data_IF_072517684878
#
_entry.id   IF_072517684878
#
_cell.length_a   1.000
_cell.length_b   1.000
_cell.length_c   1.000
_cell.angle_alpha   90.00
_cell.angle_beta   90.00
_cell.angle_gamma   90.00
#
_symmetry.space_group_name_H-M   'P 1'
#
loop_
_entity.id
_entity.type
_entity.pdbx_description
1 polymer ?
#
# COMPACT_ATOMS: atom_id res chain seq x y z
N UNK A 1 17.52 -7.55 -2.75
CA UNK A 1 18.23 -6.57 -1.76
C UNK A 1 19.14 -5.43 -3.28
N UNK A 2 18.12 -4.40 -2.55
CA UNK A 2 19.03 -3.07 -3.41
C UNK A 2 19.92 -2.36 -2.95
N UNK A 3 21.18 -2.00 -3.69
CA UNK A 3 22.26 -1.23 -3.83
C UNK A 3 21.99 0.07 -4.04
N UNK A 4 21.08 0.94 -3.18
CA UNK A 4 20.91 2.31 -3.59
C UNK A 4 22.15 3.13 -3.05
N UNK A 5 22.56 4.05 -4.19
CA UNK A 5 24.14 4.56 -4.27
C UNK A 5 23.27 5.97 -2.70
N UNK A 6 24.15 6.49 -1.71
CA UNK A 6 24.11 6.57 -1.05
C UNK A 6 23.86 8.66 -0.89
N UNK A 7 24.28 9.21 -2.17
CA UNK A 7 24.09 10.33 -2.64
C UNK A 7 22.90 10.80 -2.78
N UNK A 8 22.72 9.85 -4.15
CA UNK A 8 21.53 9.98 -5.14
C UNK A 8 20.21 9.06 -4.79
N UNK A 9 20.29 8.27 -3.50
CA UNK A 9 19.27 8.23 -2.93
C UNK A 9 18.35 6.95 -4.00
N UNK A 10 18.65 6.13 -4.89
CA UNK A 10 18.39 5.85 -5.94
C UNK A 10 19.39 4.37 -6.46
N UNK A 11 18.23 3.18 -6.95
CA UNK A 11 18.52 2.34 -6.95
C UNK A 11 19.50 1.56 -8.07
N UNK A 12 20.86 1.50 -7.91
CA UNK A 12 21.96 1.24 -8.57
C UNK A 12 22.52 0.06 -9.07
N UNK A 13 21.99 -1.31 -7.98
CA UNK A 13 22.15 -2.44 -8.29
C UNK A 13 20.62 -3.01 -7.31
N UNK A 14 19.93 -4.31 -7.92
CA UNK A 14 19.00 -4.63 -7.70
C UNK A 14 19.46 -6.58 -8.12
N UNK A 15 20.11 -6.52 -6.57
CA UNK A 15 19.77 -8.27 -7.18
C UNK A 15 18.75 -8.95 -6.85
N UNK A 16 18.08 -9.81 -7.52
CA UNK A 16 17.13 -10.53 -6.90
C UNK A 16 17.04 -11.28 -5.92
N UNK A 17 17.59 -11.18 -4.77
CA UNK A 17 18.36 -12.42 -4.03
C UNK A 17 17.26 -13.61 -3.69
N UNK A 18 15.91 -13.44 -4.24
CA UNK A 18 14.62 -14.60 -3.79
C UNK A 18 13.92 -14.40 -4.59
N UNK A 19 13.37 -15.19 -5.03
CA UNK A 19 11.88 -15.01 -6.00
C UNK A 19 10.83 -15.86 -4.78
N UNK A 20 9.96 -14.65 -4.56
CA UNK A 20 8.59 -14.79 -3.97
C UNK A 20 8.07 -15.59 -4.78
N UNK A 21 7.60 -17.19 -4.31
CA UNK A 21 6.84 -18.24 -5.47
C UNK A 21 5.37 -17.31 -5.06
N UNK A 22 5.08 -16.36 -5.00
CA UNK A 22 3.71 -16.12 -5.11
C UNK A 22 3.50 -15.18 -6.38
N UNK A 23 2.38 -15.85 -6.73
CA UNK A 23 1.42 -15.14 -7.99
C UNK A 23 1.59 -13.65 -8.02
N UNK A 24 1.44 -12.78 -9.29
CA UNK A 24 1.71 -11.45 -8.99
C UNK A 24 0.63 -10.79 -8.19
N UNK A 25 -0.59 -10.99 -8.59
CA UNK A 25 -1.65 -10.55 -7.18
C UNK A 25 -1.11 -10.70 -5.86
N UNK A 26 -1.06 -11.42 -5.54
CA UNK A 26 -0.24 -11.35 -4.14
C UNK A 26 0.59 -10.99 -3.79
N UNK A 27 1.69 -10.85 -4.21
CA UNK A 27 3.25 -9.62 -4.41
C UNK A 27 2.58 -8.60 -4.14
N UNK A 28 1.66 -8.08 -5.21
CA UNK A 28 1.07 -6.62 -4.99
C UNK A 28 0.69 -6.21 -4.01
N UNK A 29 -0.24 -7.24 -3.61
CA UNK A 29 -0.67 -7.20 -2.31
C UNK A 29 -0.16 -7.08 -1.06
N UNK A 30 0.85 -7.80 -1.04
CA UNK A 30 2.28 -7.93 -0.03
C UNK A 30 2.83 -6.76 0.25
N UNK A 31 3.12 -5.77 -0.76
CA UNK A 31 3.66 -4.27 -0.83
C UNK A 31 2.59 -3.60 -0.12
N UNK A 32 0.85 -3.48 -0.39
CA UNK A 32 0.48 -3.06 -0.35
C UNK A 32 0.17 -2.97 1.49
N UNK A 33 0.71 -4.26 1.89
CA UNK A 33 0.28 -4.50 3.19
C UNK A 33 1.35 -3.97 4.35
N UNK A 34 2.83 -3.58 3.25
CA UNK A 34 3.90 -3.29 4.48
C UNK A 34 4.14 -1.90 4.17
N UNK A 35 3.73 -1.24 3.30
CA UNK A 35 4.31 -0.19 2.63
C UNK A 35 2.88 0.91 2.78
N UNK A 36 3.05 2.12 3.10
CA UNK A 36 2.58 3.01 3.55
C UNK A 36 2.06 4.20 2.36
N UNK A 37 3.51 3.58 1.31
CA UNK A 37 3.89 4.16 0.12
C UNK A 37 3.00 5.01 -0.97
N UNK A 38 1.55 4.19 -0.96
CA UNK A 38 0.46 4.65 -1.72
C UNK A 38 -0.66 5.48 -1.06
N UNK A 39 -0.41 6.50 -1.49
CA UNK A 39 -0.68 8.08 -0.42
C UNK A 39 -2.79 7.54 -0.26
N UNK A 40 -3.17 6.30 -0.96
CA UNK A 40 -4.33 5.96 -1.16
C UNK A 40 -4.47 5.38 0.40
N UNK A 41 -3.53 4.48 0.58
CA UNK A 41 -3.29 3.55 1.74
C UNK A 41 -3.50 4.59 2.68
N UNK A 42 -2.75 5.32 2.82
CA UNK A 42 -2.13 6.26 4.12
C UNK A 42 -1.77 7.81 3.38
N UNK A 43 -2.78 8.54 3.59
CA UNK A 43 -2.19 10.19 2.91
C UNK A 43 -0.72 10.86 3.89
N UNK A 44 -0.63 10.52 4.51
CA UNK A 44 0.71 11.04 4.90
C UNK A 44 1.91 9.83 5.11
N UNK A 45 1.59 8.70 4.53
CA UNK A 45 2.75 7.69 4.28
C UNK A 45 3.20 6.92 5.62
N UNK A 46 2.43 7.28 6.71
CA UNK A 46 3.33 7.18 8.06
C UNK A 46 2.82 5.41 8.70
N UNK A 47 1.76 4.99 8.36
CA UNK A 47 0.76 3.93 8.49
C UNK A 47 0.52 2.65 7.23
N UNK A 48 0.78 1.36 7.33
CA UNK A 48 0.17 0.45 7.03
C UNK A 48 -0.56 -0.66 7.61
N UNK A 49 -0.45 -1.64 7.01
CA UNK A 49 -1.62 -3.21 7.78
C UNK A 49 -0.77 -3.92 8.62
N UNK A 50 0.86 -3.95 8.03
CA UNK A 50 2.01 -4.46 8.77
C UNK A 50 2.47 -3.62 9.90
N UNK A 51 1.88 -2.20 10.20
CA UNK A 51 2.31 -1.28 11.18
C UNK A 51 1.72 -1.81 12.68
N UNK A 52 0.06 -2.78 12.14
CA UNK A 52 -0.62 -3.25 13.42
C UNK A 52 -0.13 -4.82 13.65
N UNK A 53 -0.74 -5.28 12.13
CA UNK A 53 -0.56 -6.53 11.58
C UNK A 53 0.93 -7.51 11.92
N UNK A 54 2.04 -7.15 12.56
CA UNK A 54 2.95 -7.52 11.60
C UNK A 54 3.05 -8.81 11.63
N UNK A 55 3.71 -9.24 10.43
CA UNK A 55 3.64 -10.43 9.72
C UNK A 55 2.03 -11.22 9.23
N UNK A 56 1.35 -10.58 9.77
CA UNK A 56 -0.21 -10.37 9.52
C UNK A 56 -0.77 -10.89 11.29
N UNK A 57 -0.03 -11.22 12.16
CA UNK A 57 -0.42 -11.20 13.60
C UNK A 57 -0.70 -10.12 13.73
N UNK A 58 -0.32 -10.00 15.23
CA UNK A 58 -1.21 -8.83 16.21
C UNK A 58 0.06 -8.23 16.80
N UNK A 59 0.05 -6.48 16.70
CA UNK A 59 0.95 -5.70 17.64
C UNK A 59 0.99 -6.13 18.91
N UNK A 60 -0.38 -6.65 19.34
CA UNK A 60 -0.38 -6.91 21.13
C UNK A 60 -0.81 -5.27 21.53
N UNK A 61 -1.07 -4.69 20.67
CA UNK A 61 -1.66 -2.98 21.55
C UNK A 61 -3.29 -3.02 21.63
N UNK A 62 -3.61 -2.17 22.72
CA UNK A 62 -5.09 -1.31 22.79
C UNK A 62 -4.96 -0.40 22.21
N UNK A 63 -5.38 0.12 21.47
CA UNK A 63 -6.07 1.35 20.62
C UNK A 63 -7.20 1.80 20.57
N UNK A 64 -6.94 3.32 21.20
CA UNK A 64 -8.69 4.09 21.36
C UNK A 64 -9.14 4.94 19.84
N UNK A 65 -10.16 4.20 19.85
CA UNK A 65 -11.28 4.29 19.05
C UNK A 65 -12.50 4.97 19.35
N UNK A 66 -13.10 6.34 18.01
CA UNK A 66 -14.38 6.65 19.08
C UNK A 66 -15.33 5.61 19.87
N UNK A 67 -15.29 4.42 19.21
CA UNK A 67 -16.37 3.51 19.73
C UNK A 67 -15.76 2.38 20.68
N UNK A 68 -14.66 2.67 21.33
CA UNK A 68 -14.49 2.37 22.36
C UNK A 68 -12.53 1.76 22.26
N UNK A 69 -12.02 0.69 23.13
CA UNK A 69 -10.99 0.53 23.26
C UNK A 69 -10.86 -0.91 22.19
N UNK A 70 -10.08 -1.51 21.85
CA UNK A 70 -9.60 -2.21 20.73
C UNK A 70 -8.92 -2.65 20.33
N UNK A 71 -8.61 -4.06 20.44
CA UNK A 71 -6.97 -4.69 20.82
C UNK A 71 -6.83 -4.84 18.80
N UNK A 72 -5.71 -5.04 18.47
CA UNK A 72 -5.32 -5.60 17.21
C UNK A 72 -5.78 -7.09 16.75
N UNK A 73 -6.86 -7.26 16.05
CA UNK A 73 -6.75 -8.57 15.73
C UNK A 73 -5.46 -9.11 15.08
N UNK A 74 -5.63 -10.71 15.08
CA UNK A 74 -4.37 -11.76 14.28
C UNK A 74 -5.24 -11.28 12.49
N UNK A 75 -4.36 -11.34 12.31
CA UNK A 75 -5.22 -11.61 10.37
C UNK A 75 -4.60 -13.12 9.89
N UNK A 76 -4.22 -13.82 10.44
CA UNK A 76 -3.47 -15.13 10.16
C UNK A 76 -5.02 -15.82 10.19
N UNK A 77 -4.91 -16.53 9.13
CA UNK A 77 -6.40 -17.41 8.62
C UNK A 77 -7.24 -16.44 8.79
N UNK A 78 -7.69 -14.97 8.41
CA UNK A 78 -8.62 -13.91 8.31
C UNK A 78 -9.67 -14.53 7.18
N UNK A 79 -9.35 -14.77 6.71
CA UNK A 79 -10.10 -14.87 5.07
C UNK A 79 -10.92 -16.68 5.39
N UNK A 80 -10.59 -16.95 6.10
CA UNK A 80 -11.52 -18.16 6.34
C UNK A 80 -12.97 -18.02 8.29
N UNK A 81 -12.15 -17.03 8.76
CA UNK A 81 -12.96 -16.43 9.82
C UNK A 81 -13.48 -15.31 9.96
N UNK A 82 -14.33 -14.87 8.73
CA UNK A 82 -15.71 -14.12 8.59
C UNK A 82 -16.70 -14.22 9.84
N UNK A 83 -17.56 -13.13 10.54
CA UNK A 83 -17.10 -12.03 9.79
C UNK A 83 -16.05 -11.13 10.54
N UNK A 84 -15.59 -9.99 9.60
CA UNK A 84 -14.26 -9.47 10.46
C UNK A 84 -14.44 -8.53 11.07
N UNK A 85 -13.31 -7.73 11.87
CA UNK A 85 -13.24 -7.16 13.06
C UNK A 85 -14.30 -7.49 14.13
N UNK A 86 -13.57 -7.17 15.52
CA UNK A 86 -14.00 -7.66 16.97
C UNK A 86 -15.53 -7.23 16.70
N UNK A 87 -16.41 -6.06 16.16
CA UNK A 87 -18.21 -6.03 15.87
C UNK A 87 -18.42 -6.65 14.87
N UNK A 88 -17.33 -7.63 14.31
CA UNK A 88 -18.07 -8.45 12.94
C UNK A 88 -18.95 -7.52 12.04
N UNK A 89 -18.62 -6.40 12.14
CA UNK A 89 -19.14 -5.35 10.76
C UNK A 89 -18.77 -5.24 9.35
N UNK A 90 -17.95 -6.51 9.11
CA UNK A 90 -17.43 -6.34 7.74
C UNK A 90 -17.89 -7.77 7.25
N UNK A 91 -18.18 -8.02 6.13
CA UNK A 91 -18.96 -9.20 5.50
C UNK A 91 -17.65 -9.72 4.24
N UNK A 92 -16.97 -8.96 4.02
CA UNK A 92 -15.73 -9.35 3.37
C UNK A 92 -14.39 -8.57 3.43
N UNK A 93 -13.15 -9.38 3.26
CA UNK A 93 -12.13 -8.62 3.33
C UNK A 93 -12.17 -7.18 2.89
N UNK A 94 -12.13 -7.00 1.80
CA UNK A 94 -12.28 -5.99 1.01
C UNK A 94 -13.07 -4.47 1.54
N UNK A 95 -14.20 -4.94 2.81
CA UNK A 95 -14.42 -3.61 3.40
C UNK A 95 -13.72 -2.94 4.48
N UNK A 96 -12.43 -3.47 4.42
CA UNK A 96 -11.03 -2.85 4.78
C UNK A 96 -11.09 -1.82 4.03
N UNK A 97 -11.53 -1.20 2.95
CA UNK A 97 -11.62 0.05 2.23
C UNK A 97 -12.28 0.99 3.29
N UNK A 98 -12.82 0.76 4.48
CA UNK A 98 -13.16 1.76 4.84
C UNK A 98 -12.52 2.11 6.06
N UNK A 99 -11.57 0.91 6.65
CA UNK A 99 -10.42 0.92 7.64
C UNK A 99 -9.51 1.98 6.82
N UNK A 100 -9.33 2.05 5.56
CA UNK A 100 -8.38 2.44 4.93
C UNK A 100 -8.16 3.82 4.65
N UNK A 101 -9.67 4.51 4.71
CA UNK A 101 -10.13 5.85 4.44
C UNK A 101 -10.29 6.19 5.88
N UNK A 102 -10.77 6.05 7.08
CA UNK A 102 -11.38 6.12 8.40
C UNK A 102 -9.88 6.26 9.25
N UNK A 103 -9.66 5.14 9.44
CA UNK A 103 -8.55 4.70 10.23
C UNK A 103 -6.96 5.26 9.71
N UNK A 104 -6.86 4.73 8.49
CA UNK A 104 -5.59 5.23 8.03
C UNK A 104 -5.20 6.63 7.29
N UNK A 105 -6.61 7.20 7.08
CA UNK A 105 -6.43 8.47 6.50
C UNK A 105 -6.43 8.48 5.18
N UNK A 106 -6.01 7.37 4.40
CA UNK A 106 -6.11 7.53 3.20
C UNK A 106 -7.20 7.90 1.91
N UNK A 107 -7.33 7.97 0.97
CA UNK A 107 -8.56 8.24 -0.04
C UNK A 107 -8.86 6.91 -0.62
N UNK A 108 -8.38 5.52 0.02
CA UNK A 108 -8.89 4.73 -0.75
C UNK A 108 -8.41 4.02 -1.91
N UNK A 109 -8.59 2.59 -2.08
CA UNK A 109 -8.17 1.86 -3.20
C UNK A 109 -8.99 1.44 -4.02
N UNK A 110 -10.06 1.78 -3.62
CA UNK A 110 -11.34 2.32 -4.62
C UNK A 110 -12.15 3.67 -5.39
N UNK A 111 -12.17 3.42 -6.56
CA UNK A 111 -13.07 4.40 -6.92
C UNK A 111 -14.24 4.37 -6.31
N UNK A 112 -15.28 5.83 -6.19
CA UNK A 112 -16.20 5.94 -5.52
C UNK A 112 -16.29 6.01 -3.77
N UNK A 113 -18.19 5.54 -3.28
CA UNK A 113 -18.41 5.15 -2.61
C UNK A 113 -17.50 3.96 -2.07
N UNK A 114 -17.19 3.82 -0.61
CA UNK A 114 -16.41 2.84 0.04
C UNK A 114 -17.24 1.27 -0.01
N UNK A 115 -18.95 1.50 -0.14
CA UNK A 115 -19.70 0.43 0.35
C UNK A 115 -19.81 0.01 1.95
N UNK A 116 -20.05 1.22 2.64
CA UNK A 116 -20.46 0.95 4.02
C UNK A 116 -20.89 1.57 4.64
N UNK A 117 -22.27 2.15 3.63
CA UNK A 117 -23.32 2.93 3.97
C UNK A 117 -24.22 2.08 3.83
N UNK A 118 -25.75 2.00 4.62
CA UNK A 118 -25.58 2.33 5.92
C UNK A 118 -24.42 1.65 7.09
N UNK A 119 -24.19 0.21 6.70
CA UNK A 119 -23.31 -0.60 7.43
C UNK A 119 -22.60 -1.45 6.50
N UNK A 120 -20.93 -1.78 6.38
CA UNK A 120 -20.69 -2.68 5.47
C UNK A 120 -20.77 -4.12 5.32
N UNK A 121 -21.29 -4.37 6.35
CA UNK A 121 -21.89 -5.93 6.68
C UNK A 121 -23.48 -6.24 5.97
N UNK A 122 -23.98 -4.82 4.95
CA UNK A 122 -25.27 -5.10 4.23
C UNK A 122 -24.88 -4.32 3.43
N UNK A 123 -24.27 -3.29 2.67
CA UNK A 123 -24.20 -2.97 1.73
C UNK A 123 -23.39 -3.59 0.45
N UNK A 124 -23.44 -2.96 -0.97
CA UNK A 124 -23.19 -3.53 -2.17
C UNK A 124 -20.99 -4.43 -2.09
N UNK A 125 -21.06 -5.49 -2.27
CA UNK A 125 -19.79 -5.99 -2.45
C UNK A 125 -18.25 -4.83 -3.31
N UNK A 126 -17.48 -4.88 -2.51
CA UNK A 126 -16.25 -4.39 -2.97
C UNK A 126 -14.96 -5.61 -3.14
N UNK A 127 -15.36 -6.57 -3.43
CA UNK A 127 -14.92 -7.81 -4.23
C UNK A 127 -14.84 -7.30 -5.94
N UNK A 128 -14.27 -7.16 -6.30
CA UNK A 128 -13.52 -6.58 -8.01
C UNK A 128 -13.67 -5.72 -8.25
N UNK A 129 -13.96 -4.96 -7.49
CA UNK A 129 -14.05 -3.08 -7.62
C UNK A 129 -12.83 -2.65 -7.84
N UNK A 130 -11.61 -3.04 -7.32
CA UNK A 130 -10.41 -2.33 -7.43
C UNK A 130 -9.59 -3.40 -7.34
N UNK A 131 -8.52 -3.69 -8.65
CA UNK A 131 -7.21 -4.66 -8.49
C UNK A 131 -6.53 -4.19 -7.25
N UNK A 132 -6.28 -3.18 -6.90
CA UNK A 132 -5.14 -3.08 -5.86
C UNK A 132 -6.31 -3.54 -4.84
N UNK A 133 -7.09 -3.19 -4.25
CA UNK A 133 -7.82 -3.96 -2.93
C UNK A 133 -8.21 -5.29 -2.78
N UNK A 134 -8.64 -6.16 -4.35
CA UNK A 134 -8.26 -7.57 -4.50
C UNK A 134 -7.04 -7.93 -4.49
N UNK A 135 -5.81 -7.39 -4.66
CA UNK A 135 -4.37 -8.03 -4.65
C UNK A 135 -4.53 -7.81 -3.15
N UNK A 136 -4.48 -6.96 -2.16
CA UNK A 136 -4.51 -6.60 -0.71
C UNK A 136 -4.96 -7.75 0.26
N UNK A 137 -6.07 -7.99 -0.49
CA UNK A 137 -6.98 -9.24 -0.02
C UNK A 137 -6.53 -10.65 0.02
N UNK A 138 -5.88 -10.94 -1.35
CA UNK A 138 -5.37 -11.88 -1.94
C UNK A 138 -4.05 -12.21 -1.02
N UNK A 139 -2.98 -11.31 -0.74
CA UNK A 139 -2.62 -11.48 0.23
C UNK A 139 -2.77 -11.77 1.55
N UNK A 140 -3.69 -11.26 2.05
CA UNK A 140 -4.26 -11.51 4.16
C UNK A 140 -4.71 -13.31 3.80
N UNK A 141 -5.65 -13.31 2.64
CA UNK A 141 -5.71 -15.07 2.21
C UNK A 141 -4.36 -15.93 1.94
N UNK A 142 -3.37 -15.17 2.26
CA UNK A 142 -2.30 -16.03 2.16
C UNK A 142 -1.49 -16.34 3.86
N UNK A 143 -2.09 -15.53 4.25
CA UNK A 143 -1.54 -15.31 5.77
C UNK A 143 -2.21 -17.10 6.70
N UNK A 144 -1.06 -17.21 7.33
CA UNK A 144 -1.55 -18.88 7.84
C UNK A 144 -0.20 -19.29 8.83
N UNK A 145 -0.36 -19.85 9.99
CA UNK A 145 0.52 -20.45 10.78
C UNK A 145 1.08 -21.45 10.34
N UNK A 146 3.16 -21.87 11.13
CA UNK A 146 3.57 -22.63 10.60
C UNK A 146 3.86 -24.03 11.13
N UNK A 147 4.32 -24.88 10.75
CA UNK A 147 4.47 -26.01 11.47
C UNK A 147 5.56 -27.16 12.33
N UNK A 148 5.41 -27.23 13.63
CA UNK A 148 6.52 -27.95 14.21
C UNK A 148 5.79 -29.55 14.43
N UNK A 149 6.63 -30.48 14.41
CA UNK A 149 6.01 -31.63 14.92
C UNK A 149 6.69 -32.44 16.26
N UNK A 150 6.11 -32.56 17.29
CA UNK A 150 6.07 -33.66 18.30
C UNK A 150 5.83 -35.07 18.44
N UNK A 151 6.93 -36.13 18.69
CA UNK A 151 6.26 -37.63 19.11
C UNK A 151 5.91 -37.49 19.85
N UNK A 152 5.29 -38.55 20.45
CA UNK A 152 4.05 -39.28 21.20
C UNK A 152 4.91 -40.24 22.16
N UNK A 153 4.36 -40.26 23.86
CA UNK A 153 4.61 -41.09 24.65
C UNK A 153 3.40 -41.48 25.29
N UNK A 154 3.78 -42.49 25.70
CA UNK A 154 2.24 -43.41 26.50
C UNK A 154 2.14 -43.01 27.84
N UNK A 155 2.33 -41.84 28.57
CA UNK A 155 2.04 -41.24 29.29
C UNK A 155 1.18 -40.13 28.89
N UNK A 156 -0.14 -39.60 29.77
CA UNK A 156 -0.85 -38.79 29.04
C UNK A 156 -0.17 -37.49 29.39
N UNK A 157 0.24 -36.91 28.58
CA UNK A 157 0.84 -35.34 28.45
C UNK A 157 0.18 -34.58 29.22
N UNK A 158 0.72 -33.47 29.76
CA UNK A 158 -0.36 -32.41 30.07
C UNK A 158 -1.25 -31.64 29.30
N UNK A 159 -0.82 -31.76 28.08
CA UNK A 159 -1.95 -31.27 26.36
C UNK A 159 -2.95 -32.26 26.40
N UNK A 160 -2.90 -33.65 26.61
CA UNK A 160 -3.55 -35.00 26.55
C UNK A 160 -5.07 -34.73 27.58
N UNK A 161 -4.01 -34.03 28.83
CA UNK A 161 -5.27 -33.69 30.49
C UNK A 161 -6.06 -32.69 30.17
N UNK A 162 -5.50 -31.67 29.40
CA UNK A 162 -6.19 -30.58 28.80
C UNK A 162 -7.03 -30.77 27.78
N UNK A 163 -6.85 -31.48 26.79
CA UNK A 163 -7.85 -31.18 25.59
C UNK A 163 -9.29 -32.43 26.47
N UNK A 164 -8.55 -33.18 27.23
CA UNK A 164 -9.99 -33.87 28.29
C UNK A 164 -11.09 -32.79 28.50
N UNK A 165 -10.41 -31.86 29.60
CA UNK A 165 -11.35 -30.37 29.93
C UNK A 165 -11.64 -29.77 29.13
N UNK A 166 -11.01 -29.20 27.75
CA UNK A 166 -11.64 -28.70 27.03
C UNK A 166 -12.70 -28.97 26.35
N UNK A 167 -12.91 -30.23 26.03
CA UNK A 167 -13.69 -31.07 25.19
C UNK A 167 -15.13 -31.34 26.57
N UNK A 168 -15.11 -31.68 27.31
CA UNK A 168 -16.30 -31.66 28.72
C UNK A 168 -17.32 -31.03 28.20
N UNK A 169 -18.35 -31.47 28.04
CA UNK A 169 -19.21 -30.60 28.61
C UNK A 169 -19.42 -30.04 30.17
N UNK A 170 -18.88 -30.00 31.29
CA UNK A 170 -18.94 -29.15 32.46
C UNK A 170 -18.26 -27.75 31.72
N UNK A 171 -17.26 -27.77 30.89
CA UNK A 171 -16.57 -26.59 30.30
C UNK A 171 -17.38 -25.91 29.03
N UNK A 172 -17.36 -26.70 28.55
CA UNK A 172 -18.61 -26.77 27.41
C UNK A 172 -17.68 -25.91 26.40
N UNK A 173 -16.10 -25.58 26.33
CA UNK A 173 -15.46 -24.91 25.49
C UNK A 173 -15.61 -25.04 23.76
N UNK A 174 -16.04 -26.41 23.46
CA UNK A 174 -16.07 -26.75 22.23
C UNK A 174 -17.34 -26.37 21.83
N UNK A 175 -18.78 -25.49 22.69
CA UNK A 175 -19.76 -24.94 22.08
C UNK A 175 -19.71 -24.02 20.97
N UNK A 176 -18.29 -23.28 21.43
CA UNK A 176 -17.94 -22.35 20.61
C UNK A 176 -16.80 -22.69 19.55
N UNK A 177 -15.75 -22.50 20.55
CA UNK A 177 -14.24 -23.17 20.07
C UNK A 177 -14.35 -24.68 18.95
N UNK A 178 -14.92 -25.06 18.11
CA UNK A 178 -14.86 -26.22 17.48
C UNK A 178 -13.60 -26.32 16.56
N UNK A 179 -12.99 -27.03 16.69
CA UNK A 179 -11.95 -27.66 15.56
C UNK A 179 -12.72 -27.84 13.82
N UNK A 180 -11.66 -27.79 12.93
CA UNK A 180 -10.59 -27.63 13.25
C UNK A 180 -9.58 -26.53 13.35
N UNK A 181 -10.72 -25.42 13.74
CA UNK A 181 -9.86 -23.90 13.32
C UNK A 181 -10.28 -23.43 15.15
N UNK A 182 -10.93 -24.17 15.87
CA UNK A 182 -10.99 -24.08 17.28
C UNK A 182 -11.75 -22.97 17.01
N UNK A 183 -13.27 -22.50 16.06
CA UNK A 183 -14.33 -21.41 16.70
C UNK A 183 -15.28 -21.76 15.48
N UNK A 184 -16.37 -21.72 16.05
CA UNK A 184 -17.58 -21.65 15.12
C UNK A 184 -18.46 -20.56 14.26
N UNK A 185 -16.97 -19.39 13.79
CA UNK A 185 -17.09 -18.13 12.92
C UNK A 185 -18.58 -17.32 13.42
N UNK A 186 -19.09 -17.32 14.41
CA UNK A 186 -20.48 -16.73 15.68
C UNK A 186 -20.28 -15.70 16.11
N UNK A 187 -20.72 -14.86 15.99
CA UNK A 187 -21.10 -14.03 17.04
C UNK A 187 -22.11 -14.28 18.24
N UNK A 188 -21.52 -14.48 19.41
CA UNK A 188 -21.72 -14.62 20.84
C UNK A 188 -22.32 -13.82 21.90
N UNK A 189 -23.36 -12.86 22.73
CA UNK A 189 -23.21 -11.98 23.58
C UNK A 189 -22.39 -12.34 24.85
N UNK A 190 -21.51 -11.58 25.03
CA UNK A 190 -20.87 -11.82 26.11
C UNK A 190 -21.50 -10.45 27.12
N UNK A 191 -21.15 -10.75 28.46
CA UNK A 191 -21.45 -9.91 29.62
C UNK A 191 -20.04 -9.52 30.11
N UNK A 192 -20.18 -7.97 29.90
CA UNK A 192 -18.48 -7.61 30.41
C UNK A 192 -18.96 -7.08 31.96
N UNK A 193 -17.21 -6.47 32.25
CA UNK A 193 -17.10 -6.28 33.79
C UNK A 193 -18.33 -5.05 33.90
N UNK A 194 -18.92 -4.23 32.89
CA UNK A 194 -19.59 -3.29 33.04
C UNK A 194 -21.09 -3.52 33.02
N UNK A 195 -21.58 -4.71 33.17
CA UNK A 195 -22.74 -4.85 32.45
C UNK A 195 -23.46 -4.47 31.33
N UNK A 196 -22.50 -4.46 30.56
CA UNK A 196 -22.83 -4.27 29.49
C UNK A 196 -22.45 -5.21 28.65
N UNK A 197 -23.49 -5.79 27.79
CA UNK A 197 -23.59 -7.17 27.09
C UNK A 197 -23.24 -6.86 25.27
N UNK A 198 -21.79 -7.22 24.45
CA UNK A 198 -21.17 -6.70 23.73
C UNK A 198 -21.63 -8.01 22.49
N UNK A 199 -22.05 -7.83 21.45
CA UNK A 199 -21.91 -9.05 20.54
C UNK A 199 -20.00 -9.48 19.95
N UNK A 200 -19.30 -10.33 20.42
CA UNK A 200 -18.22 -10.35 19.91
C UNK A 200 -18.38 -11.99 19.04
N UNK A 201 -17.30 -11.68 18.13
CA UNK A 201 -17.29 -13.51 17.45
C UNK A 201 -16.55 -13.83 18.08
N UNK A 202 -16.59 -15.13 17.86
CA UNK A 202 -15.42 -16.32 18.44
C UNK A 202 -14.31 -16.09 17.82
N UNK A 203 -13.24 -15.92 18.89
CA UNK A 203 -11.72 -16.33 18.25
C UNK A 203 -11.25 -17.34 17.58
N UNK A 204 -10.46 -17.87 16.71
CA UNK A 204 -9.92 -18.87 16.90
C UNK A 204 -8.87 -19.24 18.19
N UNK A 205 -8.97 -20.10 18.59
CA UNK A 205 -7.43 -20.37 19.42
C UNK A 205 -6.57 -21.27 18.75
N UNK A 206 -6.34 -21.12 18.01
CA UNK A 206 -5.28 -21.31 17.05
C UNK A 206 -3.81 -21.00 17.64
N UNK A 207 -2.58 -20.68 18.03
CA UNK A 207 -1.48 -20.45 18.09
C UNK A 207 -1.52 -19.19 19.43
N UNK A 208 -2.21 -19.56 20.44
CA UNK A 208 -2.82 -18.75 21.56
C UNK A 208 -0.91 -18.36 22.19
N UNK A 209 -0.56 -18.93 22.18
CA UNK A 209 0.98 -19.09 22.77
C UNK A 209 1.34 -17.82 22.24
N UNK A 210 1.00 -17.09 21.22
CA UNK A 210 1.47 -15.99 20.89
C UNK A 210 0.94 -14.92 20.63
N UNK A 211 0.02 -14.74 21.04
CA UNK A 211 -0.83 -13.89 20.78
C UNK A 211 -1.58 -12.91 22.69
N UNK A 212 -0.73 -13.08 23.36
CA UNK A 212 -1.17 -12.13 24.21
C UNK A 212 -0.61 -10.81 23.98
N UNK A 213 -1.74 -9.55 24.81
CA UNK A 213 -2.98 -9.73 25.55
C UNK A 213 -4.03 -10.53 24.76
N UNK A 214 -4.64 -11.35 25.70
CA UNK A 214 -5.91 -12.05 25.40
C UNK A 214 -7.25 -11.11 25.87
N UNK A 215 -8.38 -11.49 25.17
CA UNK A 215 -9.55 -10.87 24.90
C UNK A 215 -9.95 -9.75 23.95
N UNK A 216 -10.75 -9.30 23.52
CA UNK A 216 -11.14 -8.28 23.20
C UNK A 216 -10.55 -6.38 23.25
N UNK A 217 -10.46 -6.84 24.19
CA UNK A 217 -9.66 -5.09 24.83
C UNK A 217 -8.14 -5.74 25.42
N UNK A 218 -7.42 -6.80 25.28
CA UNK A 218 -6.63 -6.91 25.24
C UNK A 218 -6.09 -7.20 27.23
N UNK A 219 -6.95 -7.01 28.40
CA UNK A 219 -7.46 -7.09 29.42
C UNK A 219 -6.07 -8.12 30.08
N UNK A 220 -6.30 -9.13 29.26
CA UNK A 220 -5.48 -10.54 30.22
C UNK A 220 -4.25 -10.43 29.67
N UNK A 221 -3.23 -10.50 30.33
CA UNK A 221 -1.84 -10.91 30.08
C UNK A 221 -1.68 -12.06 29.87
N UNK A 222 -2.68 -13.43 30.78
CA UNK A 222 -1.53 -14.33 30.47
C UNK A 222 -3.27 -15.26 30.64
N UNK A 223 -3.33 -16.25 29.53
CA UNK A 223 -4.83 -17.60 30.01
C UNK A 223 -5.48 -18.28 31.04
N UNK A 224 -4.18 -18.21 32.03
CA UNK A 224 -4.50 -18.38 33.21
C UNK A 224 -5.68 -17.16 33.57
N UNK A 225 -5.07 -15.57 33.31
CA UNK A 225 -6.28 -14.96 33.75
C UNK A 225 -7.99 -15.06 33.05
N UNK A 226 -7.79 -15.19 31.54
CA UNK A 226 -8.94 -15.38 30.92
C UNK A 226 -9.62 -16.61 31.55
N UNK A 227 -8.77 -17.91 31.81
CA UNK A 227 -9.96 -18.72 31.94
C UNK A 227 -10.61 -18.34 33.39
N UNK A 228 -9.70 -17.81 34.41
CA UNK A 228 -10.91 -17.73 35.68
C UNK A 228 -11.98 -16.96 35.61
N UNK A 229 -11.85 -15.98 34.72
CA UNK A 229 -12.97 -14.93 34.43
C UNK A 229 -14.60 -15.47 33.05
N UNK A 230 -13.26 -15.55 32.31
CA UNK A 230 -14.33 -15.50 30.73
C UNK A 230 -15.51 -16.59 30.79
N UNK A 231 -15.95 -17.43 31.30
CA UNK A 231 -16.62 -18.26 31.87
C UNK A 231 -17.79 -17.66 32.31
N UNK A 232 -17.51 -16.64 33.29
CA UNK A 232 -18.65 -15.99 34.23
C UNK A 232 -19.31 -14.87 33.35
N UNK A 233 -18.65 -14.76 31.80
CA UNK A 233 -19.12 -13.42 31.43
C UNK A 233 -20.30 -14.19 30.21
N UNK A 234 -20.14 -15.48 30.00
CA UNK A 234 -20.76 -16.51 29.00
C UNK A 234 -21.98 -16.87 29.93
N UNK A 235 -23.22 -16.07 29.32
CA UNK A 235 -24.75 -16.15 30.44
C UNK A 235 -25.15 -17.52 30.49
N UNK A 236 -25.25 -18.05 31.96
CA UNK A 236 -25.66 -18.97 32.23
C UNK A 236 -24.13 -20.21 32.65
N UNK A 237 -23.26 -20.20 32.07
CA UNK A 237 -22.40 -20.66 32.74
C UNK A 237 -21.71 -20.14 33.98
N UNK A 238 -20.97 -21.27 34.09
CA UNK A 238 -20.18 -20.69 35.86
C UNK A 238 -18.76 -21.94 35.58
N UNK A 239 -18.11 -21.26 36.05
CA UNK A 239 -16.56 -22.54 35.86
C UNK A 239 -16.74 -23.41 36.84
N UNK A 240 -16.71 -24.21 37.03
CA UNK A 240 -16.23 -25.77 37.88
C UNK A 240 -15.03 -24.78 38.67
N UNK A 241 -14.20 -25.19 39.88
CA UNK A 241 -13.41 -24.67 40.12
C UNK A 241 -12.48 -25.80 39.84
N UNK A 242 -11.42 -25.36 39.09
CA UNK A 242 -10.44 -26.00 38.63
C UNK A 242 -9.32 -25.85 39.51
N UNK A 243 -8.45 -27.27 39.89
CA UNK A 243 -7.52 -27.53 40.65
C UNK A 243 -6.57 -27.06 40.04
N UNK A 244 -5.39 -26.29 40.75
CA UNK A 244 -4.32 -25.26 39.96
C UNK A 244 -3.57 -26.21 38.85
N UNK A 245 -3.37 -27.91 38.66
CA UNK A 245 -2.61 -28.58 37.78
C UNK A 245 -3.95 -28.82 36.97
N UNK A 246 -4.93 -29.00 36.96
CA UNK A 246 -5.91 -29.09 35.64
C UNK A 246 -5.76 -27.78 35.07
N UNK A 247 -5.98 -26.18 35.50
CA UNK A 247 -6.01 -25.26 35.24
C UNK A 247 -4.25 -25.06 34.11
N UNK A 248 -3.21 -25.87 34.53
CA UNK A 248 -2.08 -25.97 34.43
C UNK A 248 -1.95 -26.65 32.49
N UNK A 249 -3.04 -27.82 33.09
CA UNK A 249 -3.05 -28.64 31.84
C UNK A 249 -3.66 -28.01 30.65
N UNK A 250 -4.59 -27.13 31.13
CA UNK A 250 -5.93 -26.50 30.32
C UNK A 250 -5.15 -25.33 29.61
N UNK A 251 -4.14 -24.51 30.53
CA UNK A 251 -3.26 -24.02 29.24
C UNK A 251 -2.26 -24.57 29.14
N UNK A 252 -1.71 -25.43 28.61
CA UNK A 252 -0.47 -26.47 28.21
C UNK A 252 -1.40 -26.71 27.07
N UNK A 253 -2.39 -27.48 27.00
CA UNK A 253 -3.56 -27.97 25.29
C UNK A 253 -3.53 -26.40 24.70
N UNK A 254 -4.39 -25.47 25.58
CA UNK A 254 -4.78 -24.27 24.07
C UNK A 254 -3.27 -23.71 23.94
N UNK A 255 -1.95 -23.71 24.83
CA UNK A 255 -1.04 -23.31 23.77
C UNK A 255 -0.35 -24.19 22.55
N UNK A 256 -0.36 -25.13 23.46
CA UNK A 256 -0.34 -26.73 21.98
C UNK A 256 -1.51 -26.68 20.93
N UNK A 257 -2.15 -26.00 20.97
CA UNK A 257 -3.02 -25.62 19.45
C UNK A 257 -2.35 -25.27 18.38
N UNK A 258 -1.60 -26.07 17.75
CA UNK A 258 -1.02 -25.63 16.82
C UNK A 258 -2.11 -25.31 15.37
N UNK A 259 -1.62 -25.07 14.13
CA UNK A 259 -2.62 -25.56 12.91
C UNK A 259 -2.55 -27.25 12.63
N UNK A 260 -3.72 -27.62 11.93
CA UNK A 260 -2.92 -28.90 11.39
C UNK A 260 -2.27 -28.88 9.94
N UNK A 261 -1.51 -30.19 10.27
CA UNK A 261 -0.74 -30.07 8.85
C UNK A 261 -1.42 -30.14 7.40
N UNK A 262 -2.80 -30.77 7.55
CA UNK A 262 -3.38 -30.49 6.52
C UNK A 262 -4.22 -28.91 5.63
N UNK A 263 -3.67 -27.90 6.77
CA UNK A 263 -3.90 -26.67 5.98
C UNK A 263 -2.20 -26.71 5.52
N UNK A 264 -2.12 -26.77 4.30
CA UNK A 264 -1.04 -26.58 3.59
C UNK A 264 -0.78 -24.58 3.80
N UNK A 265 -0.11 -24.68 4.71
CA UNK A 265 1.35 -23.43 4.64
C UNK A 265 2.32 -23.70 3.81
N UNK A 266 3.16 -23.09 2.63
CA UNK A 266 4.06 -22.97 1.95
C UNK A 266 5.17 -22.81 3.28
N UNK A 267 6.19 -23.78 3.03
CA UNK A 267 7.18 -23.39 3.95
C UNK A 267 7.55 -21.95 3.92
N UNK A 268 7.89 -20.91 5.17
CA UNK A 268 8.79 -19.73 5.21
C UNK A 268 10.00 -20.71 4.73
N UNK A 269 10.70 -19.60 4.11
CA UNK A 269 11.64 -19.52 3.49
C UNK A 269 13.00 -19.25 4.37
N UNK A 270 13.13 -20.41 5.31
CA UNK A 270 14.00 -19.85 6.53
C UNK A 270 15.10 -20.56 5.74
N UNK A 271 16.01 -21.16 4.53
CA UNK A 271 16.99 -21.97 4.19
C UNK A 271 17.86 -21.05 3.26
N UNK A 272 18.61 -20.24 3.78
CA UNK A 272 19.57 -18.98 2.87
C UNK A 272 20.38 -20.01 2.46
N UNK A 273 20.27 -21.05 1.17
CA UNK A 273 21.00 -21.74 0.23
C UNK A 273 21.71 -20.62 -0.52
N UNK A 274 22.98 -20.43 -0.48
CA UNK A 274 24.17 -19.30 -0.91
C UNK A 274 23.51 -19.81 -2.67
N UNK A 275 22.98 -18.55 -3.37
CA UNK A 275 23.02 -19.14 -4.96
C UNK A 275 23.83 -17.86 -5.76
N UNK A 276 24.45 -18.61 -7.35
CA UNK A 276 25.58 -17.54 -7.83
C UNK A 276 25.51 -16.20 -8.03
N UNK A 277 26.05 -15.36 -8.12
CA UNK A 277 26.18 -13.89 -8.32
C UNK A 277 25.87 -13.78 -10.02
N UNK A 278 25.23 -13.01 -10.04
CA UNK A 278 24.96 -11.96 -11.37
C UNK A 278 24.38 -10.55 -11.42
N UNK A 279 25.11 -9.33 -11.48
CA UNK A 279 24.76 -8.14 -12.32
C UNK A 279 24.12 -6.90 -11.85
N UNK A 280 24.39 -5.69 -12.08
CA UNK A 280 23.85 -4.72 -11.49
C UNK A 280 22.43 -3.63 -11.91
N UNK A 281 21.68 -2.70 -11.39
CA UNK A 281 20.69 -1.98 -12.02
C UNK A 281 20.90 -0.71 -13.09
N UNK A 282 19.41 -0.43 -13.76
CA UNK A 282 19.25 0.40 -14.80
C UNK A 282 19.09 1.54 -14.10
N UNK A 283 19.81 2.23 -15.08
CA UNK A 283 19.65 4.11 -14.69
C UNK A 283 18.06 4.25 -14.98
N UNK A 284 17.66 5.42 -14.01
CA UNK A 284 16.09 5.69 -14.26
C UNK A 284 16.10 7.69 -14.08
N UNK A 285 15.52 7.93 -14.59
CA UNK A 285 15.15 9.73 -14.16
C UNK A 285 13.91 9.60 -14.40
N UNK A 286 13.17 10.91 -14.11
CA UNK A 286 11.73 11.48 -13.90
C UNK A 286 11.97 13.07 -14.79
N UNK A 287 10.92 13.25 -15.54
CA UNK A 287 10.81 15.14 -15.59
C UNK A 287 9.57 15.41 -15.93
N UNK A 288 8.79 16.67 -15.90
CA UNK A 288 7.65 16.76 -16.07
C UNK A 288 7.63 18.60 -16.10
N UNK A 289 6.05 18.73 -17.29
CA UNK A 289 6.32 19.87 -17.70
C UNK A 289 4.92 20.78 -17.55
N UNK A 290 5.04 21.80 -17.46
CA UNK A 290 4.06 23.04 -17.05
C UNK A 290 3.79 24.06 -18.20
N UNK A 291 3.12 24.22 -19.05
CA UNK A 291 2.79 25.01 -19.78
C UNK A 291 1.15 25.75 -19.42
N UNK A 292 1.53 27.14 -19.92
CA UNK A 292 0.23 28.42 -19.90
C UNK A 292 0.64 29.21 -21.27
N UNK A 293 -0.85 29.85 -21.13
CA UNK A 293 -0.69 31.01 -22.47
C UNK A 293 -1.40 32.00 -21.65
N UNK A 294 -0.89 33.22 -21.81
CA UNK A 294 -1.69 34.41 -21.72
C UNK A 294 -1.84 35.30 -22.80
N UNK A 295 -2.70 35.65 -23.40
CA UNK A 295 -2.98 36.48 -24.64
C UNK A 295 -2.79 38.22 -24.27
N UNK A 296 -2.02 38.90 -25.38
CA UNK A 296 -1.99 40.11 -24.82
C UNK A 296 -3.33 41.31 -24.99
N UNK A 297 -3.64 41.72 -24.09
CA UNK A 297 -4.88 42.46 -23.77
C UNK A 297 -5.14 43.52 -25.22
N UNK A 298 -6.05 43.43 -25.97
CA UNK A 298 -6.56 44.80 -26.79
C UNK A 298 -6.47 45.79 -26.22
N UNK A 299 -5.73 46.74 -26.84
CA UNK A 299 -5.92 48.68 -26.20
C UNK A 299 -6.86 48.88 -26.20
N UNK A 300 -7.99 49.05 -25.31
CA UNK A 300 -9.22 49.49 -25.42
C UNK A 300 -8.96 51.30 -25.69
N UNK A 301 -8.09 51.84 -26.44
CA UNK A 301 -7.93 53.18 -26.67
C UNK A 301 -7.36 53.46 -27.77
N UNK A 302 -8.30 54.00 -29.29
CA UNK A 302 -7.74 54.62 -30.18
C UNK A 302 -8.72 55.42 -30.63
N UNK A 303 -9.34 56.59 -30.47
CA UNK A 303 -9.70 58.06 -31.50
C UNK A 303 -9.35 57.57 -32.52
N UNK A 304 -9.81 58.21 -33.60
CA UNK A 304 -9.12 58.37 -35.03
C UNK A 304 -8.06 58.39 -35.81
N UNK A 305 -8.57 57.41 -36.69
CA UNK A 305 -7.50 57.46 -38.01
C UNK A 305 -6.22 57.78 -37.83
N UNK A 306 -5.27 56.02 -38.18
CA UNK A 306 -4.41 55.97 -38.92
C UNK A 306 -4.41 54.74 -39.78
N UNK A 307 -5.30 54.63 -40.88
CA UNK A 307 -4.23 53.71 -41.75
C UNK A 307 -3.26 53.25 -41.66
N UNK A 308 -2.78 52.31 -41.21
CA UNK A 308 -1.42 51.20 -41.08
C UNK A 308 -0.89 50.89 -39.74
N UNK A 309 -1.67 50.91 -38.91
CA UNK A 309 -1.33 50.24 -37.35
C UNK A 309 -2.08 48.73 -37.76
N UNK A 310 -0.76 47.94 -37.75
CA UNK A 310 -0.72 46.46 -37.46
C UNK A 310 -0.53 46.36 -35.92
N UNK A 311 -2.06 46.05 -35.12
CA UNK A 311 -1.55 45.43 -33.82
C UNK A 311 -1.18 44.27 -34.16
N UNK A 312 -0.54 43.71 -33.00
CA UNK A 312 0.41 42.06 -33.32
C UNK A 312 -1.13 41.60 -32.44
N UNK A 313 -1.35 40.95 -32.91
CA UNK A 313 -2.43 39.75 -32.27
C UNK A 313 -1.18 38.92 -31.62
N UNK A 314 -1.01 38.35 -30.18
CA UNK A 314 -0.09 37.61 -29.61
C UNK A 314 -0.33 36.98 -27.98
N UNK A 315 0.78 36.51 -27.88
CA UNK A 315 0.58 36.44 -26.10
C UNK A 315 2.02 35.78 -25.45
N UNK A 316 2.05 35.60 -24.34
CA UNK A 316 3.25 34.97 -23.27
C UNK A 316 3.06 33.38 -22.98
N UNK A 317 3.88 32.92 -23.74
CA UNK A 317 4.10 31.65 -23.35
C UNK A 317 4.76 31.23 -21.70
N UNK A 318 4.13 30.69 -21.15
CA UNK A 318 5.07 30.44 -19.88
C UNK A 318 5.89 29.21 -20.13
N UNK A 319 6.63 28.63 -19.54
CA UNK A 319 6.68 27.68 -19.74
C UNK A 319 8.01 26.74 -18.70
N UNK A 320 7.44 25.80 -17.45
CA UNK A 320 7.99 25.48 -16.94
C UNK A 320 7.84 23.64 -16.46
N UNK A 321 9.55 23.36 -16.13
CA UNK A 321 9.92 22.09 -15.71
C UNK A 321 10.08 21.74 -14.54
N UNK A 322 10.20 20.11 -14.11
CA UNK A 322 11.23 19.57 -13.35
C UNK A 322 11.55 18.50 -13.55
N UNK A 323 12.73 18.10 -13.20
CA UNK A 323 13.40 16.54 -13.47
C UNK A 323 14.15 16.17 -12.61
N UNK A 324 14.86 15.36 -12.36
CA UNK A 324 15.52 14.31 -11.49
C UNK A 324 16.19 13.26 -12.08
N UNK A 325 17.08 12.40 -11.82
CA UNK A 325 17.88 11.01 -12.32
C UNK A 325 19.12 10.10 -11.48
N UNK A 326 18.89 9.20 -11.38
CA UNK A 326 20.02 8.66 -10.15
C UNK A 326 21.45 8.30 -10.91
N UNK A 327 21.42 8.71 -11.92
CA UNK A 327 22.80 9.24 -13.08
C UNK A 327 22.96 10.26 -13.61
N UNK A 328 24.54 10.79 -13.93
CA UNK A 328 24.09 11.71 -14.55
C UNK A 328 23.73 11.79 -15.97
N UNK A 329 23.02 12.94 -16.36
CA UNK A 329 22.07 13.12 -17.23
C UNK A 329 22.16 14.93 -17.81
N UNK A 330 21.57 14.22 -18.69
CA UNK A 330 21.07 15.98 -20.03
C UNK A 330 19.54 16.18 -20.10
N UNK A 331 19.47 17.10 -19.84
CA UNK A 331 17.96 17.94 -20.30
C UNK A 331 18.11 18.41 -21.37
N UNK A 332 17.00 18.53 -22.32
CA UNK A 332 16.58 18.79 -23.26
C UNK A 332 14.84 19.09 -23.57
N UNK A 333 14.53 20.59 -24.03
CA UNK A 333 13.42 20.55 -24.12
C UNK A 333 13.24 20.71 -25.61
N UNK A 334 12.21 20.58 -26.34
CA UNK A 334 12.20 20.38 -27.71
C UNK A 334 10.23 20.51 -27.95
N UNK A 335 10.55 21.80 -28.92
CA UNK A 335 9.14 21.86 -29.41
C UNK A 335 9.12 21.48 -30.97
N UNK A 336 8.08 20.59 -31.11
CA UNK A 336 7.17 20.40 -31.97
C UNK A 336 5.94 20.76 -33.05
N UNK A 337 6.16 21.28 -34.22
CA UNK A 337 4.81 21.50 -34.32
C UNK A 337 4.06 20.34 -35.25
N UNK A 338 3.21 19.76 -35.02
CA UNK A 338 2.65 18.32 -35.74
C UNK A 338 2.62 18.74 -37.14
N UNK A 339 1.70 19.66 -37.04
CA UNK A 339 1.14 19.64 -38.70
C UNK A 339 1.99 19.92 -39.57
N UNK A 340 3.59 20.43 -39.57
CA UNK A 340 4.56 20.79 -40.58
C UNK A 340 5.68 19.94 -40.64
N UNK A 341 5.70 19.47 -39.52
CA UNK A 341 6.87 18.66 -38.92
C UNK A 341 8.03 19.43 -38.47
N UNK A 342 7.97 20.84 -38.24
CA UNK A 342 8.91 21.86 -37.74
C UNK A 342 9.34 21.42 -36.55
N UNK A 343 10.67 21.63 -36.01
CA UNK A 343 11.04 21.36 -34.83
C UNK A 343 12.01 22.89 -34.12
N UNK A 344 11.85 22.99 -33.05
CA UNK A 344 13.03 23.78 -32.27
C UNK A 344 13.32 23.42 -31.14
N UNK A 345 13.95 24.12 -30.28
CA UNK A 345 14.72 23.69 -29.07
C UNK A 345 14.89 24.82 -28.56
N UNK A 346 15.20 24.52 -26.84
CA UNK A 346 15.71 25.57 -26.04
C UNK A 346 17.22 25.48 -25.84
N UNK A 347 18.32 26.33 -25.84
CA UNK A 347 19.22 26.63 -25.78
C UNK A 347 20.12 26.79 -24.77
N UNK A 348 21.31 27.01 -23.99
CA UNK A 348 21.59 27.30 -22.65
C UNK A 348 21.55 28.74 -21.99
N UNK A 349 21.13 29.34 -23.05
CA UNK A 349 20.61 30.80 -22.64
C UNK A 349 19.25 30.91 -22.58
N UNK A 350 18.22 30.33 -22.62
CA UNK A 350 17.11 29.97 -22.49
C UNK A 350 16.40 30.50 -23.72
N UNK A 351 16.84 30.46 -25.08
CA UNK A 351 16.53 30.85 -26.33
C UNK A 351 15.73 29.53 -27.29
N UNK A 352 14.90 29.99 -28.09
CA UNK A 352 13.79 29.10 -28.49
C UNK A 352 15.31 29.21 -30.44
N UNK A 353 15.39 28.33 -30.94
CA UNK A 353 15.97 28.02 -32.03
C UNK A 353 15.32 27.28 -32.72
N UNK A 354 15.49 27.18 -34.09
CA UNK A 354 15.29 26.31 -35.38
C UNK A 354 15.70 24.82 -34.83
N UNK A 355 15.19 23.70 -34.98
CA UNK A 355 16.02 22.40 -34.89
C UNK A 355 15.58 21.29 -36.11
N UNK A 356 16.88 21.10 -36.80
CA UNK A 356 16.68 20.42 -37.89
C UNK A 356 16.86 19.15 -37.18
N UNK A 357 16.07 18.41 -38.03
CA UNK A 357 16.26 16.75 -36.93
C UNK A 357 17.03 16.10 -37.55
N UNK A 358 18.29 15.70 -36.92
CA UNK A 358 19.53 14.89 -36.70
C UNK A 358 20.80 15.68 -37.06
N UNK A 359 19.97 16.86 -36.53
CA UNK A 359 21.88 17.94 -36.11
C UNK A 359 21.47 17.74 -34.53
N UNK A 360 22.65 17.54 -34.29
CA UNK A 360 23.51 17.85 -33.07
C UNK A 360 23.30 19.56 -32.20
N UNK A 361 22.73 19.45 -31.24
CA UNK A 361 22.41 20.30 -30.36
C UNK A 361 22.57 20.19 -28.76
N UNK A 362 23.28 21.11 -28.03
CA UNK A 362 23.66 21.56 -26.99
C UNK A 362 21.85 21.26 -25.87
N UNK A 363 22.44 20.84 -24.87
CA UNK A 363 21.04 20.14 -24.31
C UNK A 363 20.80 21.69 -23.22
N UNK A 364 19.65 21.89 -22.71
CA UNK A 364 19.22 22.73 -22.03
C UNK A 364 19.64 22.86 -20.71
N UNK A 365 20.27 21.92 -19.77
CA UNK A 365 20.73 21.75 -18.54
C UNK A 365 22.01 20.38 -18.57
N UNK A 366 22.49 20.60 -18.50
CA UNK A 366 23.35 19.42 -17.79
C UNK A 366 23.60 19.16 -16.17
N UNK A 367 23.62 17.73 -16.08
CA UNK A 367 24.07 17.02 -14.53
C UNK A 367 25.23 16.26 -14.62
N UNK A 368 26.19 16.45 -13.71
CA UNK A 368 27.49 15.75 -13.97
C UNK A 368 27.31 15.03 -13.19
N UNK A 369 26.52 14.73 -12.36
CA UNK A 369 26.01 13.99 -10.68
C UNK A 369 24.61 13.87 -10.49
N UNK A 370 24.30 12.49 -10.34
CA UNK A 370 22.87 11.86 -10.21
C UNK A 370 22.52 13.51 -9.25
N UNK A 371 21.31 13.66 -9.65
CA UNK A 371 20.26 14.83 -9.03
C UNK A 371 18.92 14.52 -8.51
N UNK A 372 19.05 15.29 -7.03
CA UNK A 372 17.13 15.34 -6.57
C UNK A 372 16.65 16.21 -7.33
N UNK A 373 15.12 16.45 -6.98
CA UNK A 373 14.52 17.26 -7.24
C UNK A 373 14.58 18.90 -7.57
N UNK A 374 14.68 19.04 -8.99
CA UNK A 374 15.21 21.06 -9.70
C UNK A 374 13.64 20.88 -10.08
N UNK A 375 13.21 22.37 -9.85
CA UNK A 375 12.13 23.15 -10.13
C UNK A 375 12.70 23.93 -11.35
N UNK A 376 12.50 24.07 -12.55
CA UNK A 376 12.67 25.34 -13.53
C UNK A 376 11.27 26.33 -13.88
N UNK A 377 12.00 27.66 -14.53
CA UNK A 377 10.33 28.68 -14.54
C UNK A 377 11.52 29.35 -15.64
N UNK A 378 11.17 29.16 -17.14
CA UNK A 378 11.02 30.05 -18.35
C UNK A 378 10.52 31.39 -18.57
N UNK A 379 11.42 32.25 -18.83
CA UNK A 379 11.05 33.99 -18.99
C UNK A 379 9.99 33.69 -20.38
N UNK A 380 9.14 34.45 -19.65
CA UNK A 380 8.13 34.30 -21.25
C UNK A 380 8.21 34.34 -22.52
N UNK A 381 7.97 33.63 -23.07
CA UNK A 381 7.98 33.78 -24.61
C UNK A 381 6.79 34.38 -25.65
N UNK A 382 7.40 35.60 -25.69
CA UNK A 382 6.63 36.58 -26.36
C UNK A 382 6.41 35.56 -28.04
N UNK A 383 4.99 35.18 -28.03
CA UNK A 383 4.62 34.92 -29.49
C UNK A 383 3.81 36.00 -30.42
N UNK A 384 3.72 36.12 -31.46
CA UNK A 384 2.98 36.92 -32.47
C UNK A 384 1.91 35.60 -32.97
N UNK A 385 1.08 35.93 -32.88
CA UNK A 385 -0.06 35.00 -33.24
C UNK A 385 -0.65 35.59 -34.48
N UNK A 386 -0.29 36.60 -35.24
CA UNK A 386 -0.78 36.65 -36.86
C UNK A 386 -0.91 35.69 -37.79
N UNK A 387 0.31 34.13 -37.46
CA UNK A 387 0.01 33.32 -38.37
C UNK A 387 0.30 31.78 -37.44
N UNK A 388 -0.54 31.52 -36.36
CA UNK A 388 -0.02 30.40 -36.04
C UNK A 388 -1.21 30.40 -34.98
N UNK A 389 -2.72 30.96 -35.20
CA UNK A 389 -4.17 30.92 -34.82
C UNK A 389 -4.32 29.32 -35.02
N UNK A 390 -5.17 28.82 -33.93
CA UNK A 390 -5.46 27.32 -34.44
C UNK A 390 -4.17 26.11 -34.52
N UNK A 391 -2.84 26.71 -34.42
CA UNK A 391 -1.79 25.71 -34.51
C UNK A 391 -1.72 24.72 -33.22
N UNK A 392 -1.55 23.52 -33.42
CA UNK A 392 -0.64 22.51 -31.98
C UNK A 392 0.37 22.41 -31.88
N UNK A 393 0.71 22.82 -31.09
CA UNK A 393 2.40 22.52 -31.01
C UNK A 393 2.90 21.33 -29.78
N UNK A 394 3.71 20.69 -29.86
CA UNK A 394 3.99 19.44 -28.36
C UNK A 394 5.25 20.06 -27.51
N UNK A 395 5.21 20.50 -27.01
CA UNK A 395 6.55 20.50 -25.92
C UNK A 395 6.82 19.41 -25.37
N UNK A 396 8.61 18.50 -25.60
CA UNK A 396 8.65 17.70 -25.22
C UNK A 396 10.22 17.91 -24.09
N UNK A 397 10.09 17.60 -22.97
CA UNK A 397 10.97 16.97 -22.13
C UNK A 397 11.79 15.70 -22.14
N UNK A 398 12.99 15.88 -22.63
CA UNK A 398 13.62 14.36 -22.58
C UNK A 398 14.97 14.34 -21.40
N UNK A 399 15.20 13.70 -20.58
CA UNK A 399 16.01 13.23 -19.92
C UNK A 399 16.83 12.26 -20.53
N UNK A 400 18.23 12.00 -20.63
CA UNK A 400 19.37 11.35 -21.37
C UNK A 400 20.44 11.23 -20.27
N UNK A 401 20.76 9.82 -20.17
CA UNK A 401 22.15 9.72 -19.80
C UNK A 401 23.51 10.74 -20.33
N UNK A 402 23.78 11.59 -19.49
CA UNK A 402 25.26 12.46 -20.05
C UNK A 402 25.96 11.97 -20.99
N UNK A 403 26.03 13.41 -22.39
CA UNK A 403 26.36 13.14 -23.35
C UNK A 403 25.63 12.41 -24.39
N UNK A 404 24.54 11.50 -24.13
CA UNK A 404 23.77 10.99 -24.97
C UNK A 404 23.29 12.04 -25.61
N UNK A 405 22.66 11.15 -26.54
CA UNK A 405 22.13 11.98 -28.08
C UNK A 405 20.39 11.70 -27.60
N UNK A 406 19.64 13.14 -27.57
CA UNK A 406 18.16 12.73 -27.22
C UNK A 406 17.52 12.25 -28.86
N UNK A 407 18.40 12.05 -29.40
CA UNK A 407 17.63 11.58 -30.83
C UNK A 407 17.75 9.65 -30.52
N UNK A 408 18.62 9.04 -29.70
CA UNK A 408 18.65 7.69 -29.13
C UNK A 408 17.81 7.43 -27.94
N UNK A 409 16.60 6.75 -28.40
CA UNK A 409 15.40 6.42 -27.36
C UNK A 409 16.03 5.59 -26.74
N UNK A 410 16.52 4.91 -26.72
CA UNK A 410 17.42 3.74 -25.90
C UNK A 410 17.52 4.36 -24.94
N UNK A 411 18.49 5.63 -24.94
CA UNK A 411 18.97 5.95 -23.63
C UNK A 411 18.17 6.95 -23.35
N UNK A 412 17.00 7.21 -23.23
CA UNK A 412 15.98 7.89 -22.59
C UNK A 412 16.01 7.27 -20.96
N UNK A 413 15.96 8.21 -20.41
CA UNK A 413 15.61 7.76 -18.71
C UNK A 413 14.31 8.31 -18.50
N UNK A 414 14.00 9.54 -18.89
CA UNK A 414 12.98 10.19 -19.00
C UNK A 414 12.31 10.53 -19.56
N UNK A 415 11.01 11.13 -20.04
CA UNK A 415 10.60 12.11 -20.82
C UNK A 415 8.79 12.03 -20.64
N UNK A 416 8.66 13.35 -21.04
CA UNK A 416 7.35 14.07 -20.59
C UNK A 416 7.48 14.61 -21.87
N UNK A 417 5.98 15.18 -21.64
CA UNK A 417 5.22 16.01 -23.27
C UNK A 417 3.81 16.25 -23.18
N UNK A 418 3.83 17.96 -23.05
CA UNK A 418 2.50 18.27 -23.01
C UNK A 418 2.19 18.95 -24.39
N UNK A 419 0.84 18.92 -24.46
CA UNK A 419 0.43 19.68 -26.32
C UNK A 419 -0.38 20.85 -25.34
N UNK A 420 -0.08 21.90 -26.44
CA UNK A 420 -0.59 23.70 -26.13
C UNK A 420 -1.15 24.15 -27.36
N UNK A 421 -2.21 24.71 -27.24
CA UNK A 421 -2.90 25.29 -28.57
C UNK A 421 -2.94 26.88 -28.72
N UNK A 422 -2.14 27.43 -29.54
CA UNK A 422 -1.67 29.30 -29.90
C UNK A 422 -2.74 29.62 -30.57
#
# INVERSE_FOLDING_TARGET
MSVIDAESLTEISRTVVTQLPLDDNVKQGLKLFHSSDDTRMAKDQWISCATCHFDGGSDNQTWHFPDGLRNTPSLIATSLTGPFHWSGNLDEVQDVENTIRELQGGTGLVSGEDNCTPTCDGAEKNTGRSEALDNLTAFIATLRFGADVTEASDIPSPEQRGEVLFTSTVLNCTECHQAPLYTDNKNHSLRLIEGVTKSINTPTLLNLRHSAPYYHDGRYSTLVEVLKVHPADIKGQNLPDLEAGQLADLVMYLESLDKPDNVRSLPLLSDIEQPAQANPLNAAAVVSIELSFEMWAESADLGEEKAGSTHPEGGDLNVAFTHASNVSFDTYLVIQQPATGAYWYFDTAWKVSSLEIGTAFAPLIEHTESSSFHAHALDPLHVEARQLTNEVFVLHAIVVEKGASPYEIDNWLGYDAQQFEL
#
